data_IF_571868887899
#
_entry.id   IF_571868887899
#
_cell.length_a   1.000
_cell.length_b   1.000
_cell.length_c   1.000
_cell.angle_alpha   90.00
_cell.angle_beta   90.00
_cell.angle_gamma   90.00
#
_symmetry.space_group_name_H-M   'P 1'
#
loop_
_entity.id
_entity.type
_entity.pdbx_description
1 polymer ?
#
# COMPACT_ATOMS: atom_id res chain seq x y z
N UNK A 1 -38.03 -10.04 10.63
CA UNK A 1 -38.58 -9.09 10.01
C UNK A 1 -37.61 -9.27 8.35
N UNK A 2 -36.39 -9.23 8.11
CA UNK A 2 -36.39 -8.98 7.39
C UNK A 2 -36.14 -10.46 6.84
N UNK A 3 -35.86 -11.32 7.06
CA UNK A 3 -35.76 -13.02 6.76
C UNK A 3 -36.88 -13.52 6.61
N UNK A 4 -38.24 -13.05 6.85
CA UNK A 4 -39.45 -12.84 6.68
C UNK A 4 -40.09 -12.49 5.60
N UNK A 5 -39.62 -11.30 5.04
CA UNK A 5 -39.53 -10.59 4.14
C UNK A 5 -38.98 -11.25 3.05
N UNK A 6 -37.19 -11.67 3.12
CA UNK A 6 -36.91 -12.26 1.77
C UNK A 6 -37.64 -13.37 0.93
N UNK A 7 -38.49 -14.17 2.26
CA UNK A 7 -38.85 -14.93 1.57
C UNK A 7 -39.64 -15.47 0.03
N UNK A 8 -40.37 -13.99 -0.20
CA UNK A 8 -41.09 -14.18 -1.11
C UNK A 8 -40.48 -12.95 -1.96
N UNK A 9 -39.32 -13.02 -2.49
CA UNK A 9 -38.08 -12.69 -3.00
C UNK A 9 -37.57 -13.61 -4.14
N UNK A 10 -37.63 -13.00 -5.32
CA UNK A 10 -37.03 -13.89 -6.57
C UNK A 10 -35.55 -13.93 -5.91
N UNK A 11 -35.04 -12.76 -5.96
CA UNK A 11 -33.72 -12.25 -5.86
C UNK A 11 -33.38 -11.35 -5.06
N UNK A 12 -31.95 -11.44 -4.46
CA UNK A 12 -31.64 -10.41 -3.91
C UNK A 12 -30.19 -9.59 -4.71
N UNK A 13 -29.55 -8.30 -5.20
CA UNK A 13 -28.94 -7.78 -5.82
C UNK A 13 -28.65 -7.01 -5.29
N UNK A 14 -26.54 -6.90 -4.67
CA UNK A 14 -25.67 -6.55 -4.29
C UNK A 14 -25.08 -5.92 -4.82
N UNK A 15 -24.76 -4.62 -5.32
CA UNK A 15 -23.78 -3.56 -5.88
C UNK A 15 -23.24 -2.83 -4.79
N UNK A 16 -22.53 -3.49 -4.36
CA UNK A 16 -21.36 -3.03 -3.12
C UNK A 16 -20.19 -3.00 -3.75
N UNK A 17 -19.31 -1.56 -3.73
CA UNK A 17 -18.32 -1.61 -4.47
C UNK A 17 -17.37 -2.31 -3.68
N UNK A 18 -17.33 -2.18 -2.04
CA UNK A 18 -16.17 -3.10 -1.04
C UNK A 18 -17.26 -3.58 0.27
N UNK A 19 -17.33 -4.84 0.23
CA UNK A 19 -17.94 -5.81 1.28
C UNK A 19 -16.92 -6.71 2.10
N UNK A 20 -17.02 -7.10 3.56
CA UNK A 20 -16.13 -7.45 4.04
C UNK A 20 -16.64 -8.95 4.14
N UNK A 21 -17.89 -9.30 4.98
CA UNK A 21 -19.15 -10.26 5.19
C UNK A 21 -20.57 -9.98 4.59
N UNK A 22 -20.61 -10.12 3.45
CA UNK A 22 -21.88 -9.91 2.89
C UNK A 22 -23.23 -10.58 3.71
N UNK A 23 -23.58 -10.12 4.86
CA UNK A 23 -24.52 -10.91 5.69
C UNK A 23 -26.00 -11.58 5.11
N UNK A 24 -26.09 -10.31 4.40
CA UNK A 24 -27.62 -10.17 3.69
C UNK A 24 -27.82 -10.98 2.70
N UNK A 25 -26.51 -11.60 1.57
CA UNK A 25 -26.39 -12.41 0.80
C UNK A 25 -26.54 -14.11 1.54
N UNK A 26 -26.11 -14.14 2.60
CA UNK A 26 -26.02 -15.35 3.61
C UNK A 26 -27.36 -15.77 3.99
N UNK A 27 -28.27 -14.25 4.75
CA UNK A 27 -29.31 -14.37 5.08
C UNK A 27 -30.68 -14.74 3.69
N UNK A 28 -30.42 -14.14 2.57
CA UNK A 28 -31.13 -14.66 1.08
C UNK A 28 -30.71 -15.78 0.55
N UNK A 29 -29.68 -16.32 1.12
CA UNK A 29 -29.39 -18.12 0.42
C UNK A 29 -30.51 -18.79 1.52
N UNK A 30 -30.29 -18.32 2.87
CA UNK A 30 -30.73 -19.27 3.72
C UNK A 30 -32.73 -19.73 3.93
N UNK A 31 -33.04 -18.18 3.36
CA UNK A 31 -34.37 -18.43 2.90
C UNK A 31 -34.61 -18.93 1.71
N UNK A 32 -33.75 -19.42 0.80
CA UNK A 32 -34.13 -19.99 -0.14
C UNK A 32 -33.97 -19.03 -1.51
N UNK A 33 -33.90 -17.31 -1.17
CA UNK A 33 -33.55 -16.46 -2.16
C UNK A 33 -32.78 -16.68 -2.96
N UNK A 34 -32.28 -16.24 -4.15
CA UNK A 34 -30.98 -16.21 -5.00
C UNK A 34 -30.37 -14.96 -4.99
N UNK A 35 -29.06 -14.83 -5.21
CA UNK A 35 -28.97 -13.70 -5.40
C UNK A 35 -27.22 -13.54 -6.68
N UNK A 36 -27.60 -12.14 -7.23
CA UNK A 36 -26.46 -11.55 -8.27
C UNK A 36 -25.72 -10.66 -7.05
N UNK A 37 -24.17 -10.32 -7.24
CA UNK A 37 -23.51 -9.80 -6.50
C UNK A 37 -22.20 -8.98 -7.43
N UNK A 38 -21.97 -7.98 -6.88
CA UNK A 38 -20.35 -7.22 -7.36
C UNK A 38 -19.12 -8.48 -6.30
N UNK A 39 -18.19 -8.50 -7.08
CA UNK A 39 -17.17 -9.68 -6.93
C UNK A 39 -16.78 -8.79 -5.46
N UNK A 40 -16.90 -8.86 -4.44
CA UNK A 40 -16.63 -8.16 -3.35
C UNK A 40 -16.89 -9.06 -2.36
N UNK A 41 -15.81 -8.95 -1.49
CA UNK A 41 -15.86 -9.64 -0.04
C UNK A 41 -15.99 -10.97 -0.10
N UNK A 42 -16.19 -12.03 1.14
CA UNK A 42 -16.02 -13.25 1.71
C UNK A 42 -17.01 -14.02 0.53
N UNK A 43 -18.15 -13.66 -0.37
CA UNK A 43 -18.81 -14.68 -0.99
C UNK A 43 -17.99 -14.29 -2.33
N UNK A 44 -17.41 -13.45 -2.74
CA UNK A 44 -16.91 -13.13 -4.30
C UNK A 44 -15.57 -14.46 -3.60
N UNK A 45 -14.59 -14.16 -2.62
CA UNK A 45 -13.89 -15.10 -2.67
C UNK A 45 -14.16 -16.59 -2.64
N UNK A 46 -15.52 -16.87 -2.42
CA UNK A 46 -15.61 -18.10 -1.91
C UNK A 46 -16.46 -19.31 -3.22
N UNK A 47 -16.80 -18.27 -3.74
CA UNK A 47 -17.84 -18.76 -4.68
C UNK A 47 -17.14 -18.18 -6.40
N UNK A 48 -16.45 -17.08 -6.98
CA UNK A 48 -16.64 -16.76 -7.91
C UNK A 48 -15.68 -17.37 -9.58
N UNK A 49 -15.17 -18.37 -8.24
CA UNK A 49 -14.36 -19.59 -9.18
C UNK A 49 -15.03 -20.72 -10.10
N UNK A 50 -16.42 -20.83 -9.56
CA UNK A 50 -17.15 -21.89 -9.63
C UNK A 50 -18.62 -21.49 -9.59
N UNK A 51 -19.23 -20.43 -9.85
CA UNK A 51 -20.38 -19.93 -9.77
C UNK A 51 -20.12 -18.25 -9.89
N UNK A 52 -19.23 -17.97 -11.37
CA UNK A 52 -19.09 -16.66 -12.08
C UNK A 52 -20.33 -16.00 -12.43
N UNK A 53 -21.23 -16.61 -12.88
CA UNK A 53 -22.98 -16.36 -13.68
C UNK A 53 -23.42 -15.62 -12.43
N UNK A 54 -23.54 -15.55 -10.98
CA UNK A 54 -24.15 -15.20 -10.02
C UNK A 54 -23.20 -13.46 -9.42
N UNK A 55 -22.19 -13.50 -10.45
CA UNK A 55 -21.45 -11.98 -10.14
C UNK A 55 -21.15 -11.35 -11.33
N UNK A 56 -21.92 -9.67 -11.35
CA UNK A 56 -21.30 -9.00 -12.64
C UNK A 56 -20.51 -8.25 -12.26
N UNK A 57 -20.11 -7.73 -13.94
CA UNK A 57 -18.45 -7.58 -13.82
C UNK A 57 -18.21 -5.67 -13.53
N UNK A 58 -19.33 -5.34 -13.98
CA UNK A 58 -20.05 -3.97 -13.77
C UNK A 58 -21.45 -3.39 -13.41
N UNK A 59 -20.97 -2.19 -12.96
CA UNK A 59 -21.92 -1.56 -12.20
C UNK A 59 -22.87 -0.46 -13.18
N UNK A 60 -22.42 -1.05 -14.44
CA UNK A 60 -23.16 -0.17 -15.24
C UNK A 60 -24.92 -1.11 -15.50
N UNK A 61 -26.12 0.03 -15.60
CA UNK A 61 -27.48 -0.86 -15.57
C UNK A 61 -27.57 -1.68 -16.88
N UNK A 62 -26.90 -2.00 -17.60
CA UNK A 62 -27.11 -2.12 -19.05
C UNK A 62 -26.19 -3.62 -18.43
N UNK A 63 -25.44 -4.04 -17.85
CA UNK A 63 -24.46 -4.63 -17.10
C UNK A 63 -25.16 -5.80 -16.92
N UNK A 64 -26.02 -5.10 -15.28
CA UNK A 64 -26.30 -6.09 -14.42
C UNK A 64 -27.76 -6.03 -15.00
N UNK A 65 -28.53 -5.70 -16.20
CA UNK A 65 -29.76 -6.40 -16.56
C UNK A 65 -29.46 -7.48 -17.47
N UNK A 66 -28.66 -7.27 -18.05
CA UNK A 66 -27.60 -8.53 -19.16
C UNK A 66 -27.83 -9.84 -18.68
N UNK A 67 -27.16 -9.72 -17.07
CA UNK A 67 -26.71 -10.59 -15.79
C UNK A 67 -27.58 -11.49 -15.11
N UNK A 68 -28.78 -10.66 -14.68
CA UNK A 68 -29.64 -10.87 -14.14
C UNK A 68 -31.03 -11.66 -15.43
N UNK A 69 -31.13 -11.30 -16.54
CA UNK A 69 -31.44 -11.92 -17.63
C UNK A 69 -31.13 -12.91 -18.03
N UNK A 70 -29.63 -13.15 -17.77
CA UNK A 70 -28.83 -14.75 -18.58
C UNK A 70 -28.96 -15.79 -16.82
N UNK A 71 -29.36 -14.84 -15.77
CA UNK A 71 -29.80 -15.90 -14.74
C UNK A 71 -31.05 -16.22 -14.49
N UNK A 72 -32.07 -16.28 -15.32
CA UNK A 72 -33.64 -15.48 -15.44
C UNK A 72 -33.95 -16.67 -16.34
N UNK A 73 -33.06 -17.05 -16.87
CA UNK A 73 -32.97 -17.99 -18.18
C UNK A 73 -32.23 -19.42 -17.81
N UNK A 74 -31.17 -19.72 -17.20
CA UNK A 74 -30.81 -20.24 -16.78
C UNK A 74 -31.22 -21.78 -16.09
N UNK A 75 -31.37 -23.01 -17.07
CA UNK A 75 -32.47 -24.20 -16.68
C UNK A 75 -32.11 -24.65 -15.23
N UNK A 76 -31.15 -24.68 -14.85
CA UNK A 76 -30.74 -24.77 -13.66
C UNK A 76 -30.29 -24.40 -12.76
N UNK A 77 -30.92 -23.24 -12.19
CA UNK A 77 -30.79 -21.69 -11.61
C UNK A 77 -30.80 -22.64 -9.90
N UNK A 78 -31.89 -23.04 -9.87
CA UNK A 78 -31.99 -23.30 -8.32
C UNK A 78 -31.50 -24.55 -7.73
N UNK A 79 -30.62 -25.48 -8.88
CA UNK A 79 -29.52 -26.65 -8.41
C UNK A 79 -28.35 -25.72 -8.23
N UNK A 80 -27.60 -25.09 -9.27
CA UNK A 80 -26.37 -24.46 -9.04
C UNK A 80 -26.71 -22.97 -8.08
N UNK A 81 -27.86 -22.97 -6.71
CA UNK A 81 -28.23 -22.33 -6.02
C UNK A 81 -27.80 -22.73 -4.52
N UNK A 82 -28.45 -24.16 -4.81
CA UNK A 82 -28.63 -25.21 -3.99
C UNK A 82 -26.52 -25.82 -3.85
N UNK A 83 -26.13 -25.68 -4.75
CA UNK A 83 -24.16 -25.91 -4.89
C UNK A 83 -23.59 -24.71 -3.96
N UNK A 84 -23.85 -23.61 -4.39
CA UNK A 84 -23.17 -22.77 -3.97
C UNK A 84 -23.60 -22.06 -2.58
N UNK A 85 -25.21 -22.33 -1.68
CA UNK A 85 -25.24 -22.76 -0.56
C UNK A 85 -24.49 -24.07 0.55
N UNK A 86 -24.05 -25.14 -0.39
CA UNK A 86 -22.88 -26.11 0.12
C UNK A 86 -22.00 -25.69 0.48
N UNK A 87 -20.92 -25.16 -0.32
CA UNK A 87 -19.64 -24.50 -0.58
C UNK A 87 -20.13 -23.27 0.52
N UNK A 88 -20.82 -22.52 0.98
CA UNK A 88 -20.76 -21.38 1.78
C UNK A 88 -20.62 -22.06 2.92
N UNK A 89 -22.02 -22.88 3.19
CA UNK A 89 -21.91 -23.87 4.23
C UNK A 89 -20.71 -24.34 4.94
N UNK A 90 -20.21 -25.02 4.05
CA UNK A 90 -18.81 -25.98 4.38
C UNK A 90 -17.95 -24.80 4.71
N UNK A 91 -17.52 -23.54 4.65
CA UNK A 91 -16.71 -22.49 4.61
C UNK A 91 -17.27 -21.63 5.45
N UNK A 92 -18.53 -21.68 6.30
CA UNK A 92 -18.93 -21.23 7.24
C UNK A 92 -18.97 -21.91 8.44
N UNK A 93 -18.60 -23.02 8.60
CA UNK A 93 -18.94 -24.09 9.42
C UNK A 93 -17.80 -24.28 10.82
N UNK A 94 -18.87 -24.35 11.65
CA UNK A 94 -18.06 -23.47 13.06
C UNK A 94 -16.73 -24.14 12.93
N UNK A 95 -16.74 -25.66 12.75
CA UNK A 95 -15.17 -26.29 12.72
C UNK A 95 -14.26 -25.64 11.98
N UNK A 96 -14.75 -25.08 10.62
CA UNK A 96 -13.61 -24.97 9.87
C UNK A 96 -13.42 -23.47 9.90
N UNK A 97 -14.66 -22.32 11.11
CA UNK A 97 -13.74 -21.49 11.52
C UNK A 97 -13.34 -21.30 12.69
N UNK A 98 -13.39 -22.70 13.23
CA UNK A 98 -12.05 -22.46 14.66
C UNK A 98 -10.97 -23.14 14.57
N UNK A 99 -10.71 -24.18 13.16
CA UNK A 99 -9.58 -24.32 12.45
C UNK A 99 -9.02 -23.00 12.14
N UNK A 100 -9.48 -22.10 11.43
CA UNK A 100 -9.16 -21.40 10.72
C UNK A 100 -8.45 -20.03 12.15
N UNK A 101 -9.14 -19.73 13.17
CA UNK A 101 -9.30 -19.48 14.37
C UNK A 101 -8.11 -19.80 15.33
N UNK A 102 -8.27 -21.09 15.15
CA UNK A 102 -6.90 -22.35 16.00
C UNK A 102 -5.81 -22.10 15.24
N UNK A 103 -5.81 -22.46 13.81
CA UNK A 103 -4.70 -22.02 12.89
C UNK A 103 -4.08 -20.37 13.15
N UNK A 104 -4.94 -19.08 13.45
CA UNK A 104 -4.41 -18.09 13.79
C UNK A 104 -3.38 -17.97 15.33
N UNK A 105 -4.44 -18.51 16.10
CA UNK A 105 -4.20 -18.44 17.52
C UNK A 105 -2.54 -19.11 17.84
N UNK A 106 -2.58 -20.61 16.82
CA UNK A 106 -1.63 -21.29 16.92
C UNK A 106 -0.43 -21.15 16.36
N UNK A 107 -0.86 -20.38 15.67
CA UNK A 107 0.45 -18.91 14.93
C UNK A 107 1.34 -18.30 15.52
N UNK A 108 0.00 -17.57 16.97
CA UNK A 108 0.67 -17.02 18.41
C UNK A 108 0.99 -17.86 19.25
N UNK A 109 1.14 -18.87 18.77
CA UNK A 109 1.17 -19.81 20.40
C UNK A 109 2.49 -20.70 19.53
N UNK A 110 3.54 -20.52 18.91
CA UNK A 110 4.81 -20.80 18.55
C UNK A 110 5.24 -20.34 19.92
N UNK A 111 6.34 -20.98 20.70
CA UNK A 111 6.95 -21.20 21.66
C UNK A 111 7.61 -19.62 21.67
N UNK A 112 7.53 -18.81 22.66
CA UNK A 112 8.90 -17.55 22.83
C UNK A 112 10.12 -17.87 22.11
N UNK A 113 10.29 -18.94 21.31
CA UNK A 113 11.72 -18.78 20.81
C UNK A 113 10.91 -17.18 20.08
N UNK A 114 11.82 -15.91 21.04
CA UNK A 114 11.37 -14.74 20.12
C UNK A 114 11.66 -14.46 18.46
N UNK A 115 10.64 -14.86 18.06
CA UNK A 115 10.37 -14.56 16.52
C UNK A 115 10.84 -12.68 16.49
N UNK A 116 11.98 -12.48 17.07
CA UNK A 116 12.46 -10.68 16.85
C UNK A 116 11.53 -10.44 15.29
N UNK A 117 10.53 -10.16 15.68
CA UNK A 117 9.53 -9.47 14.74
C UNK A 117 10.56 -8.05 14.32
N UNK A 118 11.32 -8.81 12.70
CA UNK A 118 11.94 -7.39 12.51
C UNK A 118 11.67 -6.46 12.15
N UNK A 119 11.39 -5.48 12.55
CA UNK A 119 10.81 -3.85 12.36
C UNK A 119 11.89 -3.28 11.75
N UNK A 120 11.76 -3.16 10.87
CA UNK A 120 12.21 -2.05 9.64
C UNK A 120 12.29 -0.58 10.01
N UNK A 121 13.27 -0.10 10.60
CA UNK A 121 14.25 0.96 10.95
C UNK A 121 13.68 2.26 10.33
N UNK A 122 12.91 3.01 9.33
CA UNK A 122 12.87 4.17 8.37
C UNK A 122 12.84 5.58 8.98
N UNK A 123 13.67 6.25 8.27
CA UNK A 123 13.48 7.73 8.03
C UNK A 123 12.98 8.51 7.33
N UNK A 124 11.95 9.45 7.39
CA UNK A 124 11.16 10.07 6.61
C UNK A 124 11.54 11.22 6.12
N UNK A 125 11.98 11.79 4.95
CA UNK A 125 12.32 13.34 4.83
C UNK A 125 11.92 13.64 3.36
N UNK A 126 11.74 14.95 3.03
CA UNK A 126 11.31 15.50 2.17
C UNK A 126 13.08 16.10 1.32
N UNK A 127 13.12 17.09 1.60
CA UNK A 127 14.18 18.12 1.11
C UNK A 127 15.41 18.21 1.72
N UNK A 128 16.51 18.51 1.70
CA UNK A 128 17.77 18.84 2.51
C UNK A 128 18.51 19.91 1.38
N UNK A 129 18.29 21.15 2.17
CA UNK A 129 18.66 22.00 1.45
C UNK A 129 19.52 23.61 2.40
N UNK A 130 20.69 23.96 2.21
CA UNK A 130 20.78 25.01 2.81
C UNK A 130 20.87 25.30 4.23
N UNK A 131 19.89 26.06 4.64
CA UNK A 131 19.89 26.50 5.85
C UNK A 131 18.82 26.94 6.43
N UNK A 132 17.52 26.68 5.71
CA UNK A 132 16.00 26.59 5.38
C UNK A 132 15.47 25.87 6.48
N UNK A 133 14.45 26.75 7.10
CA UNK A 133 13.72 26.36 8.16
C UNK A 133 12.59 26.35 7.71
N UNK A 134 11.74 25.12 6.75
CA UNK A 134 10.40 24.93 6.47
C UNK A 134 9.67 23.60 6.95
N UNK A 135 8.47 23.40 6.91
CA UNK A 135 7.67 22.26 7.33
C UNK A 135 8.34 20.79 6.57
N UNK A 136 9.39 21.04 5.38
CA UNK A 136 9.64 20.14 4.45
C UNK A 136 11.39 20.24 4.27
N UNK A 137 12.30 21.01 4.00
CA UNK A 137 13.37 21.06 4.33
C UNK A 137 13.95 20.57 5.78
N UNK A 138 14.70 19.66 5.86
CA UNK A 138 16.31 19.46 6.71
C UNK A 138 16.84 20.02 6.71
N UNK A 139 17.92 21.01 7.20
CA UNK A 139 18.56 21.99 7.31
C UNK A 139 20.12 21.44 6.72
N UNK A 140 21.07 20.94 6.20
CA UNK A 140 21.82 20.42 5.37
C UNK A 140 22.96 20.42 6.28
N UNK A 141 23.14 21.24 7.51
CA UNK A 141 24.17 20.96 8.78
C UNK A 141 23.39 19.91 9.29
N UNK A 142 22.00 19.80 9.74
CA UNK A 142 21.05 18.97 10.29
C UNK A 142 21.19 17.47 9.78
N UNK A 143 21.67 17.67 8.54
CA UNK A 143 21.55 16.24 7.75
C UNK A 143 23.05 15.37 7.93
N UNK A 144 23.91 16.69 7.72
CA UNK A 144 25.55 15.77 8.06
C UNK A 144 25.49 15.56 9.05
N UNK A 145 25.01 16.25 9.93
CA UNK A 145 25.49 15.58 11.78
C UNK A 145 24.56 14.44 11.88
N UNK A 146 22.74 13.98 10.88
CA UNK A 146 22.30 12.88 11.38
C UNK A 146 23.40 11.79 10.81
N UNK A 147 23.86 11.59 10.03
CA UNK A 147 24.41 10.82 8.95
C UNK A 147 25.48 10.41 9.33
N UNK A 148 26.52 11.14 9.64
CA UNK A 148 27.63 11.23 10.70
C UNK A 148 27.96 10.44 12.03
N UNK A 149 26.14 10.64 12.56
CA UNK A 149 26.32 9.94 14.28
C UNK A 149 25.69 8.64 13.80
N UNK A 150 24.92 8.34 12.94
CA UNK A 150 24.92 7.02 12.44
C UNK A 150 25.81 6.36 12.09
N UNK A 151 26.65 6.87 11.48
CA UNK A 151 28.35 6.40 10.94
C UNK A 151 29.05 5.64 12.47
N UNK A 152 29.24 6.95 13.12
CA UNK A 152 29.80 6.55 14.31
C UNK A 152 28.83 6.15 15.32
N UNK A 153 28.09 5.69 15.04
CA UNK A 153 27.60 4.68 16.24
C UNK A 153 27.27 2.94 15.81
N UNK A 154 27.96 2.65 14.29
CA UNK A 154 28.55 1.75 14.09
C UNK A 154 27.51 0.91 12.68
N UNK A 155 26.46 2.05 12.68
CA UNK A 155 25.23 2.06 12.06
C UNK A 155 25.30 2.25 10.05
N UNK A 156 24.55 1.95 9.22
CA UNK A 156 24.44 2.30 7.88
C UNK A 156 23.03 2.62 7.52
N UNK A 157 23.24 3.68 6.85
CA UNK A 157 22.01 4.43 5.72
C UNK A 157 21.79 3.74 4.32
N UNK A 158 20.66 3.16 4.36
CA UNK A 158 20.43 3.04 2.31
C UNK A 158 19.04 2.85 1.81
N UNK A 159 18.96 2.77 0.62
CA UNK A 159 17.82 2.70 -0.18
C UNK A 159 16.68 1.19 0.49
N UNK A 160 15.56 1.51 0.31
CA UNK A 160 14.73 0.19 0.54
C UNK A 160 15.04 -1.20 -0.15
N UNK A 161 15.45 -0.51 -1.51
CA UNK A 161 16.09 -2.26 -2.23
C UNK A 161 17.40 -2.77 -1.70
N UNK A 162 18.55 -1.96 -1.38
CA UNK A 162 19.47 -2.34 -0.90
C UNK A 162 19.53 -3.10 0.90
N UNK A 163 18.27 -2.64 1.67
CA UNK A 163 17.83 -3.11 2.95
C UNK A 163 17.49 -4.29 2.48
N UNK A 164 16.53 -4.84 1.61
CA UNK A 164 16.03 -6.32 1.70
C UNK A 164 16.88 -6.95 0.95
N UNK A 165 18.14 -6.84 0.13
CA UNK A 165 19.07 -7.66 0.01
C UNK A 165 20.07 -7.75 1.09
N UNK A 166 20.19 -7.28 2.14
CA UNK A 166 20.88 -7.65 3.38
C UNK A 166 20.02 -8.72 3.99
N UNK A 167 21.37 -10.02 5.00
CA UNK A 167 20.14 -10.73 5.48
C UNK A 167 20.01 -10.09 6.90
N UNK A 168 19.41 -11.23 7.85
CA UNK A 168 18.31 -10.39 8.80
C UNK A 168 19.20 -9.79 9.90
N UNK A 169 20.05 -10.16 10.08
CA UNK A 169 21.20 -9.86 10.87
C UNK A 169 22.01 -8.12 10.61
N UNK A 170 22.11 -8.43 9.59
CA UNK A 170 22.75 -6.84 8.71
C UNK A 170 21.70 -6.11 9.20
N UNK A 171 20.64 -6.39 8.83
CA UNK A 171 18.98 -5.25 8.75
C UNK A 171 18.88 -4.69 9.92
N UNK A 172 19.47 -5.42 11.12
CA UNK A 172 19.93 -4.56 12.57
C UNK A 172 20.39 -3.37 12.86
N UNK A 173 21.39 -3.82 11.78
CA UNK A 173 22.24 -1.69 11.85
C UNK A 173 22.42 -1.30 10.57
N UNK A 174 21.03 -1.34 9.93
CA UNK A 174 20.59 -0.45 8.78
C UNK A 174 19.23 0.39 8.51
N UNK A 175 19.45 1.77 8.52
CA UNK A 175 18.59 2.72 8.63
C UNK A 175 17.96 2.77 7.51
N UNK A 176 16.71 2.64 6.65
CA UNK A 176 16.08 2.61 5.59
C UNK A 176 16.39 4.12 5.36
N UNK A 177 16.47 4.87 4.18
CA UNK A 177 16.34 6.31 4.55
C UNK A 177 15.48 6.67 2.91
N UNK A 178 14.34 7.66 3.44
CA UNK A 178 13.32 7.81 2.57
C UNK A 178 13.46 9.34 2.18
N UNK A 179 13.00 9.65 0.83
CA UNK A 179 12.89 11.16 0.48
C UNK A 179 11.42 11.55 -0.02
N UNK A 180 10.59 12.06 0.30
CA UNK A 180 9.29 12.15 -0.83
C UNK A 180 9.41 13.09 -1.38
N UNK A 181 7.87 13.84 -2.54
CA UNK A 181 7.94 14.44 -3.77
C UNK A 181 9.35 13.91 -4.62
N UNK A 182 10.33 13.98 -4.26
CA UNK A 182 11.44 14.37 -5.48
C UNK A 182 12.19 15.40 -5.68
N UNK A 183 12.54 15.97 -4.78
CA UNK A 183 12.91 17.49 -5.13
C UNK A 183 14.60 17.23 -5.67
N UNK A 184 14.69 18.46 -6.71
CA UNK A 184 16.28 18.23 -7.44
C UNK A 184 17.45 18.67 -6.29
N UNK A 185 17.54 19.41 -5.60
CA UNK A 185 18.01 19.72 -4.24
C UNK A 185 18.92 18.61 -3.93
N UNK A 186 18.07 17.53 -3.55
CA UNK A 186 19.01 15.72 -3.63
C UNK A 186 19.71 15.78 -4.03
N UNK A 187 20.22 16.12 -5.44
CA UNK A 187 21.35 15.68 -6.36
C UNK A 187 22.55 16.43 -5.77
N UNK A 188 22.42 17.62 -5.12
CA UNK A 188 23.67 18.48 -4.40
C UNK A 188 23.84 17.41 -3.17
N UNK A 189 23.41 18.48 -1.46
CA UNK A 189 23.69 18.25 -0.19
C UNK A 189 23.57 16.82 0.10
N UNK A 190 22.04 16.18 -0.31
CA UNK A 190 21.90 14.83 0.23
C UNK A 190 22.54 13.80 -0.61
N UNK A 191 22.88 13.75 -1.57
CA UNK A 191 23.45 12.94 -2.28
C UNK A 191 25.47 12.99 -2.11
N UNK A 192 25.61 14.02 -1.89
CA UNK A 192 27.03 14.46 -1.30
C UNK A 192 27.46 13.52 -0.10
N UNK A 193 26.74 13.96 0.73
CA UNK A 193 26.91 13.40 2.35
C UNK A 193 26.53 12.11 2.50
N UNK A 194 25.64 11.34 1.64
CA UNK A 194 25.52 10.22 1.43
C UNK A 194 26.61 9.10 1.30
N UNK A 195 26.75 10.05 -0.40
CA UNK A 195 27.78 9.15 -0.59
C UNK A 195 29.19 9.18 -0.39
N UNK A 196 29.61 10.37 0.12
CA UNK A 196 30.83 10.30 1.61
C UNK A 196 30.85 8.75 2.27
N UNK A 197 30.18 8.37 2.96
CA UNK A 197 30.07 7.22 3.94
C UNK A 197 29.53 6.10 3.17
N UNK A 198 29.68 6.24 2.00
CA UNK A 198 29.34 5.04 0.91
C UNK A 198 27.21 4.37 1.27
N UNK A 199 26.98 5.46 1.73
CA UNK A 199 25.39 5.30 2.10
C UNK A 199 23.77 5.92 0.72
N UNK A 200 23.48 5.01 0.82
CA UNK A 200 21.92 5.04 -0.34
C UNK A 200 21.09 5.80 0.21
N UNK A 201 19.64 5.70 -0.54
CA UNK A 201 18.05 6.50 0.15
C UNK A 201 17.54 5.88 -1.21
N UNK A 202 15.85 6.07 -1.08
CA UNK A 202 15.02 5.92 -1.17
C UNK A 202 14.60 7.34 -1.87
N UNK A 203 14.01 7.82 -2.88
CA UNK A 203 13.41 8.96 -3.35
C UNK A 203 12.42 8.28 -4.08
N UNK A 204 11.05 8.79 -3.64
CA UNK A 204 9.22 8.94 -3.86
C UNK A 204 9.24 9.93 -4.95
N UNK A 205 8.86 9.75 -5.77
CA UNK A 205 8.54 10.50 -7.23
C UNK A 205 7.29 10.64 -7.71
N UNK A 206 6.57 11.86 -7.91
CA UNK A 206 5.41 11.95 -8.31
C UNK A 206 5.50 12.35 -10.25
N UNK A 207 5.52 11.26 -10.88
CA UNK A 207 6.13 11.39 -12.17
C UNK A 207 5.71 11.74 -13.15
N UNK A 208 4.36 12.78 -12.75
CA UNK A 208 3.53 13.66 -13.75
C UNK A 208 4.80 15.26 -13.69
N UNK A 209 4.95 14.54 -12.45
CA UNK A 209 6.09 16.58 -11.82
C UNK A 209 7.33 16.52 -11.99
N UNK A 210 7.92 15.27 -12.67
CA UNK A 210 9.30 15.15 -13.40
C UNK A 210 9.79 16.21 -14.05
N UNK A 211 10.50 17.17 -13.80
CA UNK A 211 11.28 18.36 -14.66
C UNK A 211 10.41 19.22 -15.10
N UNK A 212 9.66 19.83 -13.86
CA UNK A 212 8.49 20.55 -13.23
C UNK A 212 9.20 21.07 -11.47
N UNK A 213 8.54 22.08 -11.81
CA UNK A 213 8.40 22.43 -10.19
C UNK A 213 7.48 22.44 -9.34
N UNK A 214 7.50 22.93 -8.19
CA UNK A 214 6.41 23.00 -6.94
C UNK A 214 4.81 23.82 -7.05
N UNK A 215 4.78 24.58 -8.07
CA UNK A 215 3.68 25.32 -8.24
C UNK A 215 2.49 25.25 -7.92
N UNK A 216 2.24 23.43 -8.30
CA UNK A 216 1.08 22.89 -7.89
C UNK A 216 0.86 23.02 -6.57
N UNK A 217 1.68 23.39 -5.29
CA UNK A 217 1.35 23.93 -3.74
C UNK A 217 2.03 25.34 -3.38
N UNK A 218 0.36 25.95 -3.72
CA UNK A 218 0.47 27.39 -3.73
C UNK A 218 0.56 27.96 -1.98
N UNK A 219 0.88 27.01 -1.16
CA UNK A 219 1.37 27.11 0.30
C UNK A 219 2.69 27.14 0.57
N UNK A 220 3.45 26.48 -0.81
CA UNK A 220 5.01 26.84 -0.27
C UNK A 220 5.46 28.21 -0.61
N UNK A 221 6.20 28.66 0.21
CA UNK A 221 7.52 30.18 -0.01
C UNK A 221 8.23 29.91 -0.73
N UNK A 222 8.53 28.86 -1.11
CA UNK A 222 10.23 28.65 -2.01
C UNK A 222 9.75 27.62 -2.79
N UNK A 223 10.01 27.93 -4.06
CA UNK A 223 9.51 27.46 -5.34
C UNK A 223 10.98 26.39 -5.51
N UNK A 224 10.67 24.81 -5.58
CA UNK A 224 11.56 24.22 -6.22
C UNK A 224 11.18 23.29 -6.92
N UNK A 225 12.26 23.11 -7.87
CA UNK A 225 12.39 22.07 -8.66
C UNK A 225 12.30 20.83 -8.49
N UNK A 226 11.30 19.94 -8.89
CA UNK A 226 11.43 18.12 -9.02
C UNK A 226 12.74 17.69 -10.00
N UNK A 227 12.69 16.40 -9.67
CA UNK A 227 14.17 15.64 -10.22
C UNK A 227 13.22 15.32 -12.05
N UNK A 228 14.29 15.64 -12.87
CA UNK A 228 14.32 15.30 -13.82
C UNK A 228 15.05 14.14 -14.37
N UNK A 229 14.75 13.97 -15.57
CA UNK A 229 15.42 12.23 -15.91
C UNK A 229 16.69 12.52 -15.73
N UNK A 230 17.68 13.68 -15.80
CA UNK A 230 19.13 13.68 -16.13
C UNK A 230 19.51 13.37 -14.38
N UNK A 231 18.41 13.94 -13.85
CA UNK A 231 18.73 13.99 -12.06
C UNK A 231 18.58 12.33 -11.56
N UNK A 232 17.61 12.24 -11.72
CA UNK A 232 16.80 10.69 -11.92
C UNK A 232 17.83 9.45 -11.95
N UNK A 233 18.32 9.83 -13.26
CA UNK A 233 19.64 8.48 -14.09
C UNK A 233 20.87 8.99 -13.14
N UNK A 234 21.27 10.41 -12.74
CA UNK A 234 22.16 10.47 -11.71
C UNK A 234 22.44 9.89 -10.65
N UNK A 235 20.74 9.99 -9.26
CA UNK A 235 20.81 9.57 -8.17
C UNK A 235 20.85 7.55 -8.43
N UNK A 236 19.87 7.05 -9.79
CA UNK A 236 20.14 5.98 -9.78
C UNK A 236 21.95 5.38 -10.28
N UNK A 237 22.60 5.90 -10.63
CA UNK A 237 24.36 5.40 -10.76
C UNK A 237 24.91 5.57 -9.50
N UNK A 238 24.36 6.37 -8.19
CA UNK A 238 24.95 6.50 -7.09
C UNK A 238 24.31 5.50 -6.56
N UNK A 239 23.57 4.53 -6.84
CA UNK A 239 23.05 3.43 -5.94
C UNK A 239 21.39 3.92 -5.45
N UNK A 240 21.15 4.82 -5.60
CA UNK A 240 19.88 5.28 -4.91
C UNK A 240 18.47 4.70 -5.55
N UNK A 241 17.34 4.26 -4.61
CA UNK A 241 16.47 4.02 -5.30
C UNK A 241 15.40 5.09 -5.75
N UNK A 242 15.05 4.60 -6.83
CA UNK A 242 13.90 6.02 -7.00
C UNK A 242 12.61 4.82 -7.66
N UNK A 243 11.43 5.37 -6.43
CA UNK A 243 9.98 4.84 -6.05
C UNK A 243 9.37 6.20 -6.04
N UNK A 244 7.87 5.29 -6.51
CA UNK A 244 6.76 6.24 -6.55
C UNK A 244 5.84 6.50 -5.65
N UNK A 245 5.45 7.84 -6.01
CA UNK A 245 4.84 8.76 -4.99
C UNK A 245 3.48 9.12 -5.68
N UNK A 246 3.20 8.57 -6.58
CA UNK A 246 1.80 8.59 -7.56
C UNK A 246 2.42 9.73 -8.48
N UNK A 247 1.23 10.17 -9.65
CA UNK A 247 1.41 10.77 -10.82
C UNK A 247 1.50 12.31 -10.22
N UNK A 248 0.80 12.65 -9.64
CA UNK A 248 0.69 14.32 -9.35
C UNK A 248 0.30 14.68 -8.06
N UNK A 249 0.71 13.80 -6.99
CA UNK A 249 0.79 13.64 -5.11
C UNK A 249 -0.49 14.53 -4.98
N UNK A 250 -1.67 13.72 -5.67
CA UNK A 250 -2.87 13.46 -5.49
C UNK A 250 -3.81 13.00 -4.07
N UNK A 251 -4.32 13.65 -2.82
CA UNK A 251 -4.56 12.83 -1.95
C UNK A 251 -5.60 11.92 -2.33
N UNK A 252 -5.27 11.03 -2.44
CA UNK A 252 -6.29 9.67 -2.48
C UNK A 252 -7.13 9.10 -2.21
N UNK A 253 -7.52 9.69 -0.92
CA UNK A 253 -8.77 10.07 0.04
C UNK A 253 -10.60 10.74 -0.64
N UNK A 254 -9.82 11.96 -1.37
CA UNK A 254 -10.52 12.64 -2.49
C UNK A 254 -10.88 11.87 -3.51
N UNK A 255 -10.36 11.30 -3.82
CA UNK A 255 -10.41 10.58 -5.81
C UNK A 255 -11.31 9.45 -6.01
N UNK A 256 -11.78 9.43 -6.76
CA UNK A 256 -12.61 8.27 -7.20
C UNK A 256 -12.17 7.32 -7.86
N UNK A 257 -12.05 5.82 -7.46
CA UNK A 257 -11.75 4.83 -7.53
C UNK A 257 -10.70 4.75 -9.22
N UNK A 258 -11.65 5.24 -10.20
CA UNK A 258 -10.84 5.18 -11.54
C UNK A 258 -9.70 6.69 -11.16
N UNK A 259 -9.90 7.60 -10.64
CA UNK A 259 -8.60 8.11 -10.33
C UNK A 259 -7.25 7.49 -9.59
N UNK A 260 -7.67 7.04 -8.56
CA UNK A 260 -6.51 6.15 -7.64
C UNK A 260 -6.41 5.16 -7.99
N UNK A 261 -6.72 4.36 -9.00
CA UNK A 261 -6.32 3.56 -9.76
C UNK A 261 -5.25 4.21 -11.32
N UNK A 262 -5.40 5.58 -11.69
CA UNK A 262 -4.45 6.05 -12.89
C UNK A 262 -3.42 6.51 -12.08
N UNK A 263 -3.79 7.20 -10.96
CA UNK A 263 -2.43 7.55 -10.16
C UNK A 263 -1.30 6.45 -9.75
N UNK A 264 -2.00 5.44 -9.62
CA UNK A 264 -1.00 3.98 -9.11
C UNK A 264 -0.32 3.31 -10.12
N UNK A 265 -1.40 2.77 -11.07
CA UNK A 265 -0.87 2.33 -12.38
C UNK A 265 0.03 3.03 -13.27
N UNK A 266 -0.40 4.19 -13.81
CA UNK A 266 0.55 4.96 -14.83
C UNK A 266 1.96 6.06 -13.66
N UNK A 267 1.97 6.03 -12.18
CA UNK A 267 2.94 5.92 -11.53
C UNK A 267 4.10 4.96 -11.96
N UNK A 268 3.62 3.68 -11.99
CA UNK A 268 3.86 2.67 -11.93
C UNK A 268 4.93 2.29 -13.21
N UNK A 269 3.81 2.37 -14.57
CA UNK A 269 3.92 2.14 -15.51
C UNK A 269 5.33 3.11 -16.11
N UNK A 270 5.13 4.39 -15.58
CA UNK A 270 6.36 5.31 -16.18
C UNK A 270 7.37 5.20 -15.72
N UNK A 271 7.62 4.65 -13.94
CA UNK A 271 8.73 4.68 -13.59
C UNK A 271 9.64 3.14 -13.80
N UNK A 272 8.53 2.08 -14.49
CA UNK A 272 9.32 1.00 -14.68
C UNK A 272 9.96 0.89 -16.70
N UNK A 273 9.18 2.29 -17.00
CA UNK A 273 10.25 2.75 -18.19
C UNK A 273 11.34 3.33 -18.02
N UNK A 274 11.63 4.01 -16.96
CA UNK A 274 12.64 4.82 -16.41
C UNK A 274 13.70 3.95 -15.66
N UNK A 275 13.04 3.61 -14.94
CA UNK A 275 14.18 2.58 -14.13
C UNK A 275 14.27 1.37 -14.02
N UNK A 276 13.33 0.62 -14.54
CA UNK A 276 13.43 -0.63 -15.47
C UNK A 276 12.32 -1.34 -14.39
N UNK A 277 11.98 -0.74 -13.12
CA UNK A 277 11.48 -1.55 -11.87
C UNK A 277 11.45 -0.50 -10.81
N UNK A 278 9.93 -0.61 -10.38
CA UNK A 278 9.48 -0.21 -9.24
C UNK A 278 8.41 -1.14 -8.50
N UNK A 279 8.58 -1.16 -7.33
CA UNK A 279 8.09 -1.97 -6.41
C UNK A 279 7.22 -1.35 -5.12
N UNK A 280 7.98 -0.27 -5.13
CA UNK A 280 7.87 0.48 -3.68
C UNK A 280 7.21 2.33 -4.21
N UNK A 281 6.10 1.79 -3.12
CA UNK A 281 5.66 3.12 -2.88
C UNK A 281 4.97 4.06 -1.87
N UNK A 282 5.33 5.58 -1.77
CA UNK A 282 4.76 6.21 -0.67
C UNK A 282 3.29 6.85 -1.14
N UNK A 283 2.57 6.52 0.47
CA UNK A 283 1.25 7.41 0.51
C UNK A 283 1.33 9.48 0.40
N UNK A 284 0.76 10.06 -0.97
CA UNK A 284 1.06 11.00 -0.62
C UNK A 284 0.24 12.10 0.49
N UNK A 285 0.71 12.59 1.45
CA UNK A 285 -0.19 13.09 2.45
C UNK A 285 -0.24 11.79 3.67
N UNK A 286 0.52 10.92 3.27
CA UNK A 286 0.00 9.73 4.38
C UNK A 286 -1.39 8.99 4.38
N UNK A 287 -2.21 9.75 3.25
CA UNK A 287 -3.11 9.74 2.92
C UNK A 287 -4.03 8.42 2.50
N UNK A 288 -4.40 7.66 3.26
CA UNK A 288 -4.60 6.11 2.89
C UNK A 288 -6.36 5.42 3.91
N UNK A 289 -6.78 4.33 3.87
CA UNK A 289 -7.96 3.79 4.04
C UNK A 289 -7.44 1.92 3.41
N UNK A 290 -8.59 1.13 4.20
CA UNK A 290 -8.50 -0.43 3.43
C UNK A 290 -8.78 -0.50 2.31
N UNK A 291 -9.25 -0.13 1.82
CA UNK A 291 -9.57 0.80 0.07
C UNK A 291 -8.21 0.76 -0.64
N UNK A 292 -7.84 1.51 -0.29
CA UNK A 292 -7.18 2.73 -1.06
C UNK A 292 -5.64 1.62 -0.83
N UNK A 293 -5.38 0.79 0.02
CA UNK A 293 -4.24 -0.22 0.44
C UNK A 293 -4.33 -0.99 -0.05
N UNK A 294 -5.47 -1.96 -0.66
CA UNK A 294 -5.79 -2.97 -1.27
C UNK A 294 -5.52 -2.76 -2.54
N UNK A 295 -5.95 -1.55 -3.32
CA UNK A 295 -5.62 -1.09 -4.11
C UNK A 295 -3.83 -0.90 -4.75
N UNK A 296 -3.54 -0.35 -3.89
CA UNK A 296 -1.61 -0.09 -4.28
C UNK A 296 -1.31 -1.65 -3.75
N UNK A 297 -1.75 -2.58 -2.90
CA UNK A 297 -1.20 -3.60 -2.97
C UNK A 297 -1.38 -4.34 -4.32
N UNK A 298 -2.18 -4.05 -5.50
CA UNK A 298 -2.17 -4.93 -6.66
C UNK A 298 -0.52 -4.41 -7.41
N UNK A 299 -0.37 -2.94 -7.32
CA UNK A 299 0.74 -2.80 -8.17
C UNK A 299 2.54 -2.60 -7.13
N UNK A 300 2.60 -3.01 -6.09
CA UNK A 300 3.56 -2.06 -4.94
C UNK A 300 3.76 -3.21 -3.95
N UNK A 301 4.80 -4.22 -3.97
CA UNK A 301 4.86 -4.71 -3.02
C UNK A 301 4.98 -4.02 -1.89
N UNK A 302 5.81 -3.00 -1.24
CA UNK A 302 5.85 -2.21 -0.44
C UNK A 302 5.20 -1.09 -0.36
N UNK A 303 4.67 -0.10 1.10
CA UNK A 303 4.43 1.26 1.03
C UNK A 303 4.14 2.14 2.21
N UNK A 304 5.00 3.06 2.40
CA UNK A 304 5.07 3.77 3.30
C UNK A 304 4.14 5.07 3.70
N UNK A 305 3.86 5.27 4.86
CA UNK A 305 2.85 6.13 5.41
C UNK A 305 3.52 7.31 6.11
N UNK A 306 3.22 8.00 6.58
CA UNK A 306 3.62 8.98 7.26
C UNK A 306 3.71 8.93 9.22
N UNK A 307 2.91 7.67 9.75
CA UNK A 307 2.91 7.68 10.69
C UNK A 307 3.96 7.09 11.22
N UNK A 308 4.30 7.42 12.48
CA UNK A 308 5.73 7.76 13.40
C UNK A 308 5.76 6.03 13.88
N UNK A 309 6.87 5.43 13.85
CA UNK A 309 7.18 4.40 14.26
C UNK A 309 7.66 3.27 13.63
N UNK A 310 8.22 2.09 13.92
CA UNK A 310 8.59 1.02 13.65
C UNK A 310 7.94 -0.31 13.33
N UNK A 311 7.79 -1.08 12.37
CA UNK A 311 6.84 -1.48 11.56
C UNK A 311 7.11 -3.17 11.12
N UNK A 312 6.99 -3.94 11.49
CA UNK A 312 7.25 -5.59 11.00
C UNK A 312 6.70 -5.54 9.44
N UNK A 313 8.05 -5.88 9.11
CA UNK A 313 7.79 -5.84 7.22
C UNK A 313 6.78 -7.65 7.06
N UNK A 314 6.79 -7.82 8.05
CA UNK A 314 6.04 -9.64 8.11
C UNK A 314 4.74 -9.58 7.89
N UNK A 315 3.96 -8.32 9.27
CA UNK A 315 2.72 -8.22 9.69
C UNK A 315 1.99 -6.69 8.51
N UNK A 316 2.68 -6.67 7.86
CA UNK A 316 2.29 -4.47 7.59
C UNK A 316 3.16 -4.39 6.46
N UNK A 317 3.80 -4.90 5.51
CA UNK A 317 4.46 -4.15 4.22
C UNK A 317 3.97 -2.82 3.36
N UNK A 318 2.85 -2.73 3.51
CA UNK A 318 2.13 -1.90 3.06
C UNK A 318 1.50 -0.47 3.76
N UNK A 319 2.25 -0.76 4.73
CA UNK A 319 1.83 0.57 6.29
C UNK A 319 3.37 1.10 6.65
N UNK A 320 4.21 1.02 5.99
CA UNK A 320 5.62 0.56 7.14
C UNK A 320 5.80 2.11 7.54
N UNK A 321 6.05 2.63 8.38
CA UNK A 321 6.23 3.87 9.28
C UNK A 321 7.18 4.50 9.31
N UNK A 322 7.58 5.34 9.67
CA UNK A 322 8.46 6.33 9.56
C UNK A 322 9.06 7.34 10.64
N UNK A 323 10.32 7.08 11.15
CA UNK A 323 10.10 8.00 11.83
C UNK A 323 11.20 9.21 11.33
N UNK A 324 11.37 10.30 12.17
CA UNK A 324 11.98 11.97 12.36
C UNK A 324 13.63 11.13 12.65
N UNK A 325 14.08 12.65 12.20
CA UNK A 325 15.79 12.28 12.66
C UNK A 325 15.63 12.65 14.02
N UNK A 326 14.86 13.00 15.03
CA UNK A 326 14.91 13.56 16.42
C UNK A 326 14.71 12.18 16.62
N UNK A 327 13.42 11.13 16.55
CA UNK A 327 12.99 10.07 17.11
C UNK A 327 14.50 8.89 17.03
N UNK A 328 14.80 8.84 15.47
CA UNK A 328 16.05 8.23 15.47
C UNK A 328 17.39 8.40 16.65
N UNK A 329 17.14 9.98 16.90
CA UNK A 329 18.40 10.03 17.60
C UNK A 329 17.85 9.35 19.39
N UNK A 330 16.66 10.05 19.63
CA UNK A 330 16.36 8.95 20.88
C UNK A 330 16.06 7.61 20.87
N UNK A 331 15.93 7.22 20.00
CA UNK A 331 16.18 5.63 20.36
C UNK A 331 17.56 5.32 19.92
N UNK A 332 18.45 5.71 19.11
CA UNK A 332 20.12 4.93 19.33
C UNK A 332 20.60 5.49 20.52
N UNK A 333 19.77 6.49 21.63
CA UNK A 333 20.62 7.61 22.90
C UNK A 333 19.97 6.11 24.21
N UNK A 334 19.13 5.27 23.61
CA UNK A 334 18.52 4.16 24.99
C UNK A 334 19.21 3.13 24.51
N UNK A 335 20.10 2.74 23.58
CA UNK A 335 21.00 1.77 23.64
C UNK A 335 22.39 1.92 23.96
#
# INVERSE_FOLDING_TARGET
ILKDTMKDWDFYIQASVCEGHPNAICESLQCGTGFISSKTGFIAETLQEQFAEFFFEDFTPDVMANNLKALCCMPNLAERYQEAIGVIRSNCAKEYIAQKWLGMLSYNKTPKNEIEVESIVCVGLHDVMGDIHDSITTPTNVFREFVGYIAEKGYGICSMHDYLSKSKEERKKWIVCTFDDGYKSLTNDALEILKKQGFTATVFVCTGLIGKDNSWNNKDAILREHLDINAINLLIKEGWEVASHGVFHKNLLKLSDVEIEYELLESKKALNQIVGYCDTYAYPYGAYNKFIRRCVEKYYKYAFTVDQGGTSMVVDKHQLKRYSITEIYKMLKKQ
#
